data_IF_641213688223
#
_entry.id   IF_641213688223
#
_cell.length_a   1.000
_cell.length_b   1.000
_cell.length_c   1.000
_cell.angle_alpha   90.00
_cell.angle_beta   90.00
_cell.angle_gamma   90.00
#
_symmetry.space_group_name_H-M   'P 1'
#
loop_
_entity.id
_entity.type
_entity.pdbx_description
1 polymer ?
#
# COMPACT_ATOMS: atom_id res chain seq x y z
N UNK A 1 -20.60 7.66 23.13
CA UNK A 1 -19.75 7.85 23.34
C UNK A 1 -18.46 7.48 23.70
N UNK A 2 -18.27 6.44 24.68
CA UNK A 2 -17.25 5.68 25.35
C UNK A 2 -17.60 3.79 23.66
N UNK A 3 -18.39 4.09 23.04
CA UNK A 3 -18.44 2.75 22.57
C UNK A 3 -18.33 3.27 20.99
N UNK A 4 -18.56 4.74 20.92
CA UNK A 4 -17.91 5.27 19.56
C UNK A 4 -16.67 5.22 19.31
N UNK A 5 -15.91 5.91 20.59
CA UNK A 5 -14.60 6.17 20.39
C UNK A 5 -13.72 4.87 20.24
N UNK A 6 -14.28 3.91 21.04
CA UNK A 6 -13.69 2.14 20.87
C UNK A 6 -13.91 1.84 19.63
N UNK A 7 -14.71 2.48 18.73
CA UNK A 7 -15.12 1.98 17.42
C UNK A 7 -14.22 2.49 16.83
N UNK A 8 -13.57 4.08 16.92
CA UNK A 8 -12.83 4.61 16.05
C UNK A 8 -11.06 4.29 16.07
N UNK A 9 -11.06 4.30 17.88
CA UNK A 9 -9.70 3.29 17.90
C UNK A 9 -8.89 2.64 16.75
N UNK A 10 -10.20 1.27 17.20
CA UNK A 10 -9.85 -0.31 16.15
C UNK A 10 -9.57 0.24 15.00
N UNK A 11 -10.88 1.41 14.03
CA UNK A 11 -10.76 1.39 12.91
C UNK A 11 -9.33 2.24 12.38
N UNK A 12 -9.21 3.07 13.30
CA UNK A 12 -7.68 3.93 12.88
C UNK A 12 -6.36 2.61 13.27
N UNK A 13 -6.58 1.91 14.10
CA UNK A 13 -5.59 0.91 14.06
C UNK A 13 -5.55 0.24 13.53
N UNK A 14 -6.45 -0.74 12.59
CA UNK A 14 -6.52 -1.88 11.88
C UNK A 14 -5.93 -0.79 10.09
N UNK A 15 -6.21 0.22 10.16
CA UNK A 15 -6.02 1.04 8.85
C UNK A 15 -4.18 1.12 8.79
N UNK A 16 -3.85 2.17 10.25
CA UNK A 16 -2.11 1.73 10.40
C UNK A 16 -1.35 0.55 10.25
N UNK A 17 -2.18 -0.70 11.12
CA UNK A 17 -1.55 -2.08 10.65
C UNK A 17 -1.51 -2.73 9.24
N UNK A 18 -2.29 -1.78 8.52
CA UNK A 18 -2.47 -2.82 6.62
C UNK A 18 -1.49 -2.64 6.08
N UNK A 19 -0.53 -1.17 6.10
CA UNK A 19 0.11 -0.82 5.05
C UNK A 19 1.68 -1.94 5.49
N UNK A 20 1.73 -2.20 7.03
CA UNK A 20 2.79 -2.79 7.60
C UNK A 20 2.50 -4.17 7.43
N UNK A 21 1.45 -4.77 7.12
CA UNK A 21 1.03 -6.13 6.73
C UNK A 21 1.60 -6.30 5.37
N UNK A 22 0.97 -5.30 4.13
CA UNK A 22 1.44 -5.58 2.81
C UNK A 22 3.01 -5.10 3.01
N UNK A 23 3.90 -4.64 3.99
CA UNK A 23 4.88 -4.75 3.56
C UNK A 23 6.25 -5.56 3.58
N UNK A 24 5.31 -6.47 5.31
CA UNK A 24 5.53 -7.37 5.37
C UNK A 24 5.84 -8.77 4.39
N UNK A 25 4.46 -8.37 3.34
CA UNK A 25 4.46 -9.61 2.79
C UNK A 25 5.33 -9.39 1.41
N UNK A 26 5.39 -8.20 0.99
CA UNK A 26 6.69 -7.51 -0.09
C UNK A 26 7.64 -8.30 0.55
N UNK A 27 8.47 -8.17 1.80
CA UNK A 27 9.65 -7.72 1.71
C UNK A 27 10.13 -10.00 2.02
N UNK A 28 9.06 -10.63 3.04
CA UNK A 28 9.34 -11.89 3.46
C UNK A 28 8.77 -12.89 2.44
N UNK A 29 7.63 -12.60 1.54
CA UNK A 29 7.27 -13.69 0.70
C UNK A 29 7.92 -13.77 -0.62
N UNK A 30 8.34 -14.72 -1.05
CA UNK A 30 9.11 -15.62 -2.27
C UNK A 30 7.70 -16.39 -3.08
N UNK A 31 6.33 -16.51 -2.96
CA UNK A 31 5.61 -17.01 -3.34
C UNK A 31 4.76 -16.38 -3.77
N UNK A 32 5.08 -16.58 -5.65
CA UNK A 32 4.27 -15.80 -6.79
C UNK A 32 3.10 -15.34 -6.48
N UNK A 33 2.25 -16.77 -6.13
CA UNK A 33 1.00 -16.74 -6.24
C UNK A 33 0.42 -15.77 -4.74
N UNK A 34 1.01 -15.57 -4.35
CA UNK A 34 1.23 -14.91 -2.80
C UNK A 34 1.13 -13.21 -3.15
N UNK A 35 2.62 -13.22 -3.97
CA UNK A 35 2.71 -11.88 -4.50
C UNK A 35 1.49 -11.33 -5.46
N UNK A 36 1.25 -12.17 -6.38
CA UNK A 36 0.22 -11.77 -7.42
C UNK A 36 -1.11 -11.89 -6.70
N UNK A 37 -1.89 -12.17 -5.79
CA UNK A 37 -2.74 -11.70 -4.84
C UNK A 37 -2.71 -10.71 -4.12
N UNK A 38 -1.39 -10.27 -3.41
CA UNK A 38 -0.57 -9.53 -2.80
C UNK A 38 -1.06 -7.80 -4.24
N UNK A 39 -0.78 -7.95 -5.22
CA UNK A 39 -0.78 -7.03 -5.98
C UNK A 39 -2.16 -6.31 -6.90
N UNK A 40 -2.91 -7.88 -6.71
CA UNK A 40 -4.59 -7.77 -7.30
C UNK A 40 -5.31 -6.97 -6.31
N UNK A 41 -4.87 -7.61 -4.89
CA UNK A 41 -5.62 -6.67 -3.51
C UNK A 41 -5.58 -4.80 -3.09
N UNK A 42 -4.64 -4.44 -3.94
CA UNK A 42 -3.21 -3.23 -4.37
C UNK A 42 -4.19 -2.54 -5.10
N UNK A 43 -4.13 -3.12 -6.25
CA UNK A 43 -5.06 -2.53 -7.32
C UNK A 43 -6.24 -2.26 -7.23
N UNK A 44 -6.94 -3.55 -6.56
CA UNK A 44 -8.10 -2.95 -6.29
C UNK A 44 -8.40 -1.74 -5.18
N UNK A 45 -7.86 -2.50 -4.39
CA UNK A 45 -7.89 -0.53 -3.25
C UNK A 45 -7.40 0.66 -3.77
N UNK A 46 -6.49 0.72 -4.96
CA UNK A 46 -6.43 1.99 -6.01
C UNK A 46 -7.65 2.50 -6.76
N UNK A 47 -8.05 1.34 -7.32
CA UNK A 47 -9.34 1.48 -8.16
C UNK A 47 -10.56 1.90 -7.53
N UNK A 48 -10.36 1.75 -6.02
CA UNK A 48 -11.06 2.33 -5.16
C UNK A 48 -11.29 3.80 -4.55
N UNK A 49 -9.78 3.47 -4.88
CA UNK A 49 -9.43 5.45 -4.29
C UNK A 49 -9.92 6.68 -5.75
N UNK A 50 -9.38 5.87 -6.63
CA UNK A 50 -10.06 6.56 -7.99
C UNK A 50 -11.75 6.82 -7.66
N UNK A 51 -12.59 5.88 -7.71
CA UNK A 51 -13.86 5.86 -7.77
C UNK A 51 -14.16 6.96 -6.82
N UNK A 52 -13.65 6.50 -5.31
CA UNK A 52 -14.51 7.61 -4.10
C UNK A 52 -13.65 8.85 -3.63
N UNK A 53 -12.39 8.94 -4.49
CA UNK A 53 -11.64 10.32 -4.34
C UNK A 53 -10.89 10.25 -3.12
N UNK A 54 -10.88 9.16 -2.48
CA UNK A 54 -10.32 8.72 -0.91
C UNK A 54 -10.15 7.23 -0.96
N UNK A 55 -9.66 6.73 -0.24
CA UNK A 55 -8.88 5.56 0.43
C UNK A 55 -10.72 5.27 1.43
N UNK A 56 -11.32 4.19 0.79
CA UNK A 56 -12.52 3.46 1.91
C UNK A 56 -12.66 3.89 2.92
N UNK A 57 -11.26 3.22 3.83
CA UNK A 57 -11.07 3.54 5.51
C UNK A 57 -11.19 4.61 5.58
N UNK A 58 -9.76 5.41 4.87
CA UNK A 58 -10.26 7.13 5.75
C UNK A 58 -11.62 7.34 5.91
N UNK A 59 -12.49 6.62 4.89
CA UNK A 59 -13.68 7.56 4.60
C UNK A 59 -14.72 7.27 6.01
N UNK A 60 -14.27 5.88 6.21
CA UNK A 60 -15.07 5.11 7.08
C UNK A 60 -14.82 5.76 8.73
N UNK A 61 -13.22 6.28 8.91
CA UNK A 61 -12.71 7.19 9.54
C UNK A 61 -13.00 8.49 9.79
N UNK A 62 -13.07 8.87 9.12
CA UNK A 62 -14.11 10.40 9.20
C UNK A 62 -15.38 10.49 9.79
N UNK A 63 -16.31 9.36 9.50
CA UNK A 63 -17.37 9.21 9.45
C UNK A 63 -17.82 9.12 10.99
N UNK A 64 -16.81 8.07 11.56
CA UNK A 64 -16.50 7.63 12.85
C UNK A 64 -16.23 8.77 13.92
N UNK A 65 -14.49 9.56 13.37
CA UNK A 65 -14.16 10.56 14.25
C UNK A 65 -15.24 11.87 13.82
N UNK A 66 -16.18 12.11 13.04
CA UNK A 66 -16.43 13.36 12.82
C UNK A 66 -15.71 14.28 12.20
N UNK A 67 -14.72 13.54 11.26
CA UNK A 67 -13.91 14.42 10.12
C UNK A 67 -12.83 15.03 11.26
N UNK A 68 -12.57 14.57 12.36
CA UNK A 68 -11.45 15.54 13.26
C UNK A 68 -10.02 14.62 13.09
N UNK A 69 -9.50 13.58 12.45
CA UNK A 69 -8.92 12.91 12.88
C UNK A 69 -8.82 11.94 11.54
N UNK A 70 -8.28 11.70 10.57
CA UNK A 70 -8.06 10.10 10.08
C UNK A 70 -6.11 9.39 9.93
N UNK A 71 -5.87 8.36 10.08
CA UNK A 71 -4.89 7.78 10.29
C UNK A 71 -3.86 8.66 8.88
N UNK A 72 -4.09 8.87 7.44
CA UNK A 72 -3.92 9.19 6.88
C UNK A 72 -3.69 10.65 6.96
N UNK A 73 -4.55 11.45 7.40
CA UNK A 73 -3.77 13.06 7.69
C UNK A 73 -2.63 12.99 8.80
N UNK A 74 -2.42 11.74 10.13
CA UNK A 74 -1.29 12.05 10.26
C UNK A 74 -0.49 11.64 9.71
N UNK A 75 0.11 10.92 8.69
CA UNK A 75 0.79 10.55 7.92
C UNK A 75 1.00 11.45 6.65
N UNK A 76 0.17 12.22 6.40
CA UNK A 76 0.13 13.34 5.03
C UNK A 76 1.45 14.23 5.92
N UNK A 77 1.28 14.97 6.83
CA UNK A 77 1.74 15.66 8.03
C UNK A 77 3.11 15.63 8.24
N UNK A 78 3.09 14.26 8.27
CA UNK A 78 4.36 13.53 9.02
C UNK A 78 5.47 13.35 8.08
N UNK A 79 5.24 13.48 6.77
CA UNK A 79 5.56 12.35 5.54
C UNK A 79 5.83 13.31 4.24
N UNK A 80 7.05 13.41 3.76
CA UNK A 80 7.07 13.81 2.48
C UNK A 80 6.84 13.41 1.39
N UNK A 81 6.71 13.75 -0.04
CA UNK A 81 6.16 13.53 -1.13
C UNK A 81 7.57 13.06 -1.67
N UNK A 82 7.55 12.92 -2.90
CA UNK A 82 8.80 12.43 -3.79
C UNK A 82 8.99 13.36 -4.37
N UNK A 83 8.45 14.41 -4.09
CA UNK A 83 9.45 15.66 -4.90
C UNK A 83 9.97 17.04 -3.96
N UNK A 84 9.89 16.10 -2.18
CA UNK A 84 10.58 16.83 -1.18
C UNK A 84 9.71 18.20 -0.52
N UNK A 85 8.74 18.05 -1.23
CA UNK A 85 7.38 19.33 -0.59
C UNK A 85 6.49 17.95 0.50
N UNK A 86 5.95 18.26 1.38
CA UNK A 86 5.43 18.29 2.83
C UNK A 86 3.71 18.10 2.20
N UNK A 87 3.19 16.75 2.13
CA UNK A 87 1.38 16.95 1.83
C UNK A 87 0.99 17.67 2.66
N UNK A 88 -0.50 18.32 1.82
CA UNK A 88 -0.88 19.22 2.69
C UNK A 88 -1.74 18.40 2.88
N UNK A 89 -3.29 18.43 4.07
CA UNK A 89 -4.33 17.50 4.43
C UNK A 89 -5.78 17.61 3.00
N UNK A 90 -5.10 18.61 2.30
CA UNK A 90 -6.53 18.53 0.66
C UNK A 90 -5.54 17.45 -0.20
N UNK A 91 -4.45 16.55 0.12
CA UNK A 91 -3.37 15.53 -0.84
C UNK A 91 -3.45 14.16 -0.55
N UNK A 92 -4.31 13.91 0.85
CA UNK A 92 -4.59 13.04 0.94
C UNK A 92 -4.96 11.70 0.13
N UNK A 93 -6.16 11.91 -0.97
CA UNK A 93 -5.94 10.89 -1.69
C UNK A 93 -4.60 11.03 -2.23
N UNK A 94 -4.27 11.60 -3.31
CA UNK A 94 -2.43 11.82 -3.43
C UNK A 94 -1.55 10.70 -3.13
N UNK A 95 -1.73 11.23 -1.38
CA UNK A 95 -0.49 10.33 -0.92
C UNK A 95 -0.85 9.18 -0.35
N UNK A 96 -2.11 8.71 -0.17
CA UNK A 96 -2.81 7.32 -0.61
C UNK A 96 -2.39 6.49 -1.45
N UNK A 97 -2.64 7.20 -2.85
CA UNK A 97 -2.44 7.00 -4.45
C UNK A 97 -1.06 6.86 -4.30
N UNK A 98 0.02 7.48 -4.13
CA UNK A 98 1.44 7.57 -4.19
C UNK A 98 1.86 6.36 -3.50
N UNK A 99 1.43 5.96 -2.06
CA UNK A 99 2.16 4.94 -1.60
C UNK A 99 1.52 3.68 -1.95
N UNK A 100 0.15 3.48 -2.63
CA UNK A 100 -0.29 2.27 -3.16
C UNK A 100 -0.25 2.04 -4.38
N UNK A 101 1.03 2.93 -5.12
CA UNK A 101 1.47 2.76 -6.31
C UNK A 101 2.49 2.29 -6.24
N UNK A 102 3.76 2.72 -5.39
CA UNK A 102 4.61 2.52 -5.17
C UNK A 102 5.15 1.13 -4.14
N UNK A 103 3.77 0.70 -3.73
CA UNK A 103 4.02 -0.47 -3.18
C UNK A 103 3.17 -1.92 -4.26
N UNK A 104 2.75 -1.78 -5.07
CA UNK A 104 2.39 -2.22 -6.39
C UNK A 104 3.60 -2.72 -6.94
N UNK A 105 4.29 -1.39 -7.80
CA UNK A 105 5.71 -1.20 -8.55
C UNK A 105 6.63 -2.14 -7.49
N UNK A 106 6.91 -1.77 -6.33
CA UNK A 106 7.67 -2.91 -5.50
C UNK A 106 7.44 -4.16 -5.58
N UNK A 107 5.77 -4.45 -5.51
CA UNK A 107 5.45 -6.13 -5.93
C UNK A 107 5.34 -6.43 -6.89
N UNK A 108 5.48 -5.58 -7.89
CA UNK A 108 5.34 -6.22 -9.44
C UNK A 108 7.06 -6.27 -9.62
N UNK A 109 7.92 -5.72 -9.36
CA UNK A 109 9.45 -5.55 -9.65
C UNK A 109 9.84 -7.32 -8.48
N UNK A 110 9.08 -7.36 -7.37
CA UNK A 110 9.86 -8.71 -6.65
C UNK A 110 9.24 -9.73 -7.52
N UNK A 111 7.95 -9.56 -8.01
CA UNK A 111 8.06 -11.15 -8.78
C UNK A 111 8.58 -11.34 -9.75
N UNK A 112 8.74 -9.91 -11.04
CA UNK A 112 10.11 -10.27 -12.20
C UNK A 112 11.00 -10.97 -11.53
N UNK A 113 11.87 -10.26 -10.19
CA UNK A 113 12.90 -10.79 -10.01
C UNK A 113 13.12 -12.50 -9.66
N UNK A 114 12.00 -13.12 -9.27
CA UNK A 114 12.06 -13.85 -8.84
C UNK A 114 11.67 -15.11 -10.10
N UNK A 115 10.71 -14.28 -11.48
CA UNK A 115 11.02 -15.10 -12.91
C UNK A 115 11.96 -15.18 -13.11
N UNK A 116 12.98 -14.05 -13.35
CA UNK A 116 14.23 -14.31 -13.67
C UNK A 116 15.16 -14.78 -13.10
N UNK A 117 15.40 -15.05 -12.23
CA UNK A 117 15.77 -16.40 -11.23
C UNK A 117 15.93 -17.82 -11.49
N UNK A 118 14.55 -17.87 -11.98
CA UNK A 118 13.66 -19.01 -12.52
C UNK A 118 14.19 -19.79 -13.78
N UNK A 119 14.37 -18.57 -14.52
CA UNK A 119 14.65 -18.21 -15.87
C UNK A 119 16.05 -18.65 -16.10
N UNK A 120 16.83 -18.04 -15.49
CA UNK A 120 18.38 -18.30 -15.09
C UNK A 120 18.50 -19.68 -14.71
N UNK A 121 18.20 -20.27 -14.22
CA UNK A 121 18.09 -21.67 -13.55
C UNK A 121 17.73 -22.68 -14.81
N UNK A 122 16.78 -22.69 -15.50
CA UNK A 122 16.57 -23.57 -16.40
C UNK A 122 17.09 -23.36 -18.12
N UNK A 123 17.49 -22.23 -18.43
CA UNK A 123 17.68 -21.48 -19.72
C UNK A 123 19.50 -21.55 -19.37
N UNK A 124 19.73 -22.25 -20.27
CA UNK A 124 21.24 -22.47 -20.58
C UNK A 124 21.84 -21.40 -21.47
N UNK A 125 21.28 -20.15 -22.31
CA UNK A 125 21.72 -19.24 -22.90
C UNK A 125 21.55 -18.30 -22.23
N UNK A 126 20.97 -17.85 -21.52
CA UNK A 126 20.68 -16.89 -20.16
C UNK A 126 22.07 -16.97 -19.23
N UNK A 127 22.13 -18.40 -18.69
CA UNK A 127 23.72 -18.44 -17.69
C UNK A 127 24.63 -18.41 -18.81
N UNK A 128 24.52 -18.47 -19.67
CA UNK A 128 26.29 -18.38 -20.93
C UNK A 128 26.43 -16.54 -20.67
N UNK A 129 25.43 -15.22 -20.67
CA UNK A 129 25.20 -14.26 -20.63
C UNK A 129 25.75 -13.19 -19.13
N UNK A 130 26.04 -14.07 -18.41
CA UNK A 130 26.36 -13.77 -16.90
C UNK A 130 27.84 -14.53 -16.26
N UNK A 131 28.52 -15.29 -17.34
CA UNK A 131 29.52 -15.62 -17.75
C UNK A 131 30.71 -15.05 -18.17
#
# INVERSE_FOLDING_TARGET
MIFENIQSLIISSIHALLPLCFALIILFSNNIFVLGTTSLILFLIILSNYLFHDCPITLIEDKYNKNKFSMIDVMANNTINIFGQRYKKDDRSLYTLELLWTSLLLTTLKILIILLFISMKYNSFLKSLLK
#
